data_IF_486680564361
#
_entry.id   IF_486680564361
#
_cell.length_a   1.000
_cell.length_b   1.000
_cell.length_c   1.000
_cell.angle_alpha   90.00
_cell.angle_beta   90.00
_cell.angle_gamma   90.00
#
_symmetry.space_group_name_H-M   'P 1'
#
loop_
_entity.id
_entity.type
_entity.pdbx_description
1 polymer ?
#
# COMPACT_ATOMS: atom_id res chain seq x y z
N UNK A 1 45.92 21.19 -38.66
CA UNK A 1 46.85 19.91 -38.26
C UNK A 1 48.05 20.47 -37.41
N UNK A 2 48.12 19.69 -36.44
CA UNK A 2 47.64 19.17 -35.07
C UNK A 2 48.01 19.28 -34.00
N UNK A 3 47.60 19.05 -32.98
CA UNK A 3 46.31 19.24 -32.47
C UNK A 3 46.11 19.79 -30.96
N UNK A 4 44.61 20.59 -30.79
CA UNK A 4 44.60 20.92 -28.75
C UNK A 4 44.07 19.75 -28.29
N UNK A 5 44.40 19.84 -27.01
CA UNK A 5 44.36 18.64 -26.07
C UNK A 5 42.92 18.30 -25.72
N UNK A 6 42.12 17.46 -25.49
CA UNK A 6 41.05 16.96 -25.31
C UNK A 6 41.21 17.49 -23.78
N UNK A 7 40.14 18.51 -23.82
CA UNK A 7 39.91 18.93 -22.03
C UNK A 7 38.90 17.28 -21.69
N UNK A 8 39.02 16.53 -20.81
CA UNK A 8 37.97 15.83 -20.42
C UNK A 8 36.50 16.56 -20.23
N UNK A 9 35.81 16.81 -20.69
CA UNK A 9 34.20 17.60 -20.02
C UNK A 9 34.03 16.86 -19.06
N UNK A 10 33.68 17.68 -18.20
CA UNK A 10 32.90 17.29 -16.54
C UNK A 10 31.99 16.43 -16.66
N UNK A 11 32.29 14.89 -16.63
CA UNK A 11 31.09 13.97 -17.12
C UNK A 11 30.10 13.88 -15.50
N UNK A 12 28.97 14.79 -15.92
CA UNK A 12 27.72 14.97 -15.37
C UNK A 12 27.38 13.53 -14.72
N UNK A 13 27.44 13.31 -13.73
CA UNK A 13 26.99 11.86 -13.43
C UNK A 13 25.42 12.75 -12.61
N UNK A 14 24.94 12.12 -14.00
CA UNK A 14 23.48 11.91 -13.41
C UNK A 14 22.91 11.07 -12.15
N UNK A 15 23.11 11.88 -11.09
CA UNK A 15 22.52 11.20 -10.10
C UNK A 15 20.86 11.20 -10.29
N UNK A 16 20.45 10.23 -11.28
CA UNK A 16 18.98 9.58 -11.33
C UNK A 16 18.63 8.68 -9.56
N UNK A 17 19.16 9.56 -8.62
CA UNK A 17 18.70 8.41 -7.50
C UNK A 17 17.04 8.40 -7.48
N UNK A 18 16.89 7.39 -8.16
CA UNK A 18 15.35 6.94 -8.09
C UNK A 18 14.41 7.04 -6.80
N UNK A 19 13.93 7.68 -6.19
CA UNK A 19 13.31 7.50 -4.96
C UNK A 19 11.74 6.96 -5.01
N UNK A 20 12.04 5.51 -5.36
CA UNK A 20 10.79 4.60 -4.95
C UNK A 20 10.53 4.28 -3.86
N UNK A 21 9.01 5.18 -4.05
CA UNK A 21 8.03 5.88 -2.70
C UNK A 21 7.62 4.66 -2.55
N UNK A 22 7.88 3.35 -1.49
CA UNK A 22 7.01 2.20 -1.53
C UNK A 22 5.81 3.11 -0.66
N UNK A 23 4.66 3.16 -1.16
CA UNK A 23 3.13 3.59 -0.93
C UNK A 23 2.61 2.01 -0.57
N UNK A 24 2.87 2.11 0.70
CA UNK A 24 2.10 1.21 2.23
C UNK A 24 0.69 1.07 1.38
N UNK A 25 0.01 0.23 0.72
CA UNK A 25 -1.29 -0.05 0.17
C UNK A 25 -2.17 -0.26 1.44
N UNK A 26 -3.43 0.77 1.83
CA UNK A 26 -4.09 0.15 2.93
C UNK A 26 -4.94 -0.69 2.83
N UNK A 27 -4.67 -1.61 4.02
CA UNK A 27 -5.41 -3.27 4.12
C UNK A 27 -7.12 -3.50 4.85
N UNK A 28 -7.85 -1.69 3.54
CA UNK A 28 -8.79 -2.49 3.44
C UNK A 28 -9.70 -3.72 3.46
N UNK A 29 -9.39 -4.42 3.18
CA UNK A 29 -9.87 -6.29 3.23
C UNK A 29 -10.00 -6.32 4.46
N UNK A 30 -9.53 -5.88 5.98
CA UNK A 30 -10.20 -6.10 7.19
C UNK A 30 -11.30 -6.25 7.30
N UNK A 31 -12.18 -4.79 7.04
CA UNK A 31 -13.02 -3.87 7.14
C UNK A 31 -13.93 -3.99 6.45
N UNK A 32 -13.75 -4.41 5.12
CA UNK A 32 -14.50 -5.26 4.33
C UNK A 32 -15.00 -7.01 4.93
N UNK A 33 -14.36 -7.69 4.90
CA UNK A 33 -13.85 -8.64 5.96
C UNK A 33 -15.45 -8.57 7.07
N UNK A 34 -15.03 -8.37 8.02
CA UNK A 34 -15.85 -7.92 8.86
C UNK A 34 -16.95 -7.19 8.55
N UNK A 35 -17.24 -6.30 7.77
CA UNK A 35 -18.62 -5.89 7.40
C UNK A 35 -19.62 -7.00 6.71
N UNK A 36 -18.78 -8.29 6.12
CA UNK A 36 -19.49 -9.04 5.30
C UNK A 36 -19.85 -9.93 6.50
N UNK A 37 -19.03 -10.24 7.34
CA UNK A 37 -19.09 -10.93 8.59
C UNK A 37 -20.98 -11.00 9.21
N UNK A 38 -20.37 -9.50 9.58
CA UNK A 38 -21.26 -8.53 10.06
C UNK A 38 -22.88 -8.62 9.40
N UNK A 39 -22.58 -8.45 7.75
CA UNK A 39 -23.95 -8.44 6.95
C UNK A 39 -24.78 -10.13 7.11
N UNK A 40 -23.93 -11.20 7.17
CA UNK A 40 -24.42 -13.02 7.30
C UNK A 40 -24.87 -12.42 8.33
N UNK A 41 -24.44 -12.45 9.52
CA UNK A 41 -24.92 -12.33 11.04
C UNK A 41 -26.67 -11.79 10.96
N UNK A 42 -26.50 -10.80 10.19
CA UNK A 42 -27.74 -9.65 9.87
C UNK A 42 -29.07 -10.47 8.87
N UNK A 43 -28.61 -11.33 8.31
CA UNK A 43 -29.50 -11.51 7.57
C UNK A 43 -29.97 -12.46 8.08
N UNK A 44 -29.21 -13.47 8.66
CA UNK A 44 -29.54 -15.21 9.21
C UNK A 44 -30.37 -14.69 10.57
N UNK A 45 -30.42 -13.27 11.17
CA UNK A 45 -30.93 -12.64 12.35
C UNK A 45 -32.43 -12.71 11.38
N UNK A 46 -32.42 -11.81 10.63
CA UNK A 46 -33.66 -11.18 10.02
C UNK A 46 -34.21 -12.46 9.67
N UNK A 47 -33.86 -13.29 8.95
CA UNK A 47 -34.48 -14.13 8.38
C UNK A 47 -35.68 -14.76 9.15
N UNK A 48 -34.48 -15.37 10.38
CA UNK A 48 -34.80 -16.66 11.62
C UNK A 48 -35.98 -16.16 12.35
N UNK A 49 -36.06 -14.27 12.12
CA UNK A 49 -36.90 -13.73 13.10
C UNK A 49 -38.24 -13.80 12.81
N UNK A 50 -38.57 -14.09 10.89
CA UNK A 50 -39.74 -14.11 10.74
C UNK A 50 -40.37 -15.93 10.34
N UNK A 51 -41.24 -15.93 10.68
CA UNK A 51 -41.96 -17.17 10.38
C UNK A 51 -41.48 -18.42 8.90
N UNK A 52 -41.23 -19.26 8.90
CA UNK A 52 -41.52 -19.92 7.86
C UNK A 52 -42.19 -19.75 6.71
N UNK A 53 -42.69 -19.12 5.37
CA UNK A 53 -43.29 -19.14 4.72
C UNK A 53 -43.55 -20.24 3.37
N UNK A 54 -44.26 -20.67 3.48
CA UNK A 54 -44.92 -22.01 2.11
C UNK A 54 -44.21 -21.32 1.24
N UNK A 55 -44.38 -19.90 0.67
CA UNK A 55 -43.79 -19.63 -0.44
C UNK A 55 -42.61 -19.84 -0.93
N UNK A 56 -41.70 -19.57 0.23
CA UNK A 56 -40.10 -19.74 0.43
C UNK A 56 -39.31 -20.42 1.11
N UNK A 57 -38.40 -21.04 0.41
CA UNK A 57 -37.67 -22.03 1.41
C UNK A 57 -36.66 -20.78 1.95
N UNK A 58 -36.29 -20.72 3.27
CA UNK A 58 -35.07 -20.29 4.37
C UNK A 58 -33.86 -19.95 3.59
N UNK A 59 -33.46 -21.30 2.52
CA UNK A 59 -32.26 -21.24 2.15
C UNK A 59 -32.36 -19.80 0.79
N UNK A 60 -33.50 -19.86 0.18
CA UNK A 60 -33.65 -19.08 -0.99
C UNK A 60 -33.70 -17.20 -0.18
N UNK A 61 -34.90 -17.68 0.28
CA UNK A 61 -34.71 -15.80 1.23
C UNK A 61 -33.49 -15.18 2.02
N UNK A 62 -32.34 -16.06 2.32
CA UNK A 62 -31.17 -16.06 3.20
C UNK A 62 -30.25 -15.75 1.93
N UNK A 63 -30.50 -16.59 0.77
CA UNK A 63 -29.98 -16.34 -0.69
C UNK A 63 -29.74 -14.98 -0.24
N UNK A 64 -31.44 -14.72 -1.81
CA UNK A 64 -31.97 -13.04 -2.34
C UNK A 64 -31.97 -11.91 -1.34
N UNK A 65 -32.33 -12.30 0.05
CA UNK A 65 -31.51 -10.82 1.30
C UNK A 65 -30.55 -11.07 0.94
N UNK A 66 -29.44 -11.50 1.38
CA UNK A 66 -28.64 -12.17 2.13
C UNK A 66 -27.42 -11.34 1.09
N UNK A 67 -27.52 -11.34 -0.34
CA UNK A 67 -26.72 -10.79 -1.46
C UNK A 67 -26.41 -8.92 -0.94
N UNK A 68 -28.08 -8.68 -0.85
CA UNK A 68 -28.13 -7.19 -0.38
C UNK A 68 -27.43 -6.81 0.63
N UNK A 69 -28.66 -7.33 1.49
CA UNK A 69 -27.38 -6.99 3.21
C UNK A 69 -26.33 -7.18 3.28
N UNK A 70 -25.16 -8.06 2.69
CA UNK A 70 -23.88 -8.09 2.70
C UNK A 70 -23.41 -7.28 2.06
N UNK A 71 -23.66 -6.94 0.62
CA UNK A 71 -23.21 -5.68 -0.38
C UNK A 71 -22.99 -4.75 0.40
N UNK A 72 -24.53 -4.60 1.50
CA UNK A 72 -24.36 -2.89 1.84
C UNK A 72 -23.60 -2.88 3.06
N UNK A 73 -23.60 -3.73 3.82
CA UNK A 73 -22.65 -4.10 5.02
C UNK A 73 -20.68 -4.13 4.83
N UNK A 74 -20.35 -4.89 3.46
CA UNK A 74 -19.44 -4.75 3.45
C UNK A 74 -18.55 -3.26 2.36
N UNK A 75 -20.05 -3.01 2.06
CA UNK A 75 -19.87 -0.85 1.22
C UNK A 75 -19.58 0.05 2.77
N UNK A 76 -20.57 -0.21 3.25
CA UNK A 76 -20.40 0.73 4.54
C UNK A 76 -18.90 -0.19 6.15
N UNK A 77 -18.44 -0.98 6.00
CA UNK A 77 -17.44 -1.46 6.54
C UNK A 77 -16.21 -0.55 5.20
N UNK A 78 -15.91 -1.09 3.99
CA UNK A 78 -15.19 0.14 3.26
C UNK A 78 -15.33 1.39 3.32
N UNK A 79 -16.56 1.54 3.40
CA UNK A 79 -16.49 3.45 3.74
C UNK A 79 -15.78 4.02 5.47
N UNK A 80 -16.31 3.03 6.22
CA UNK A 80 -15.66 3.38 7.42
C UNK A 80 -14.44 3.05 7.69
N UNK A 81 -13.57 2.24 6.73
CA UNK A 81 -12.09 1.68 6.18
C UNK A 81 -11.79 3.05 5.55
N UNK A 82 -12.27 3.72 4.88
CA UNK A 82 -11.69 5.14 4.16
C UNK A 82 -11.45 6.23 4.81
N UNK A 83 -12.39 6.57 5.52
CA UNK A 83 -12.81 7.42 6.45
C UNK A 83 -11.59 7.25 7.49
N UNK A 84 -11.57 6.19 7.81
CA UNK A 84 -10.30 5.62 9.12
C UNK A 84 -8.99 6.13 8.35
N UNK A 85 -8.85 5.85 7.08
CA UNK A 85 -7.15 5.63 6.26
C UNK A 85 -7.16 7.02 6.13
N UNK A 86 -8.08 7.75 5.52
CA UNK A 86 -7.97 9.28 5.27
C UNK A 86 -7.69 10.36 6.95
N UNK A 87 -8.27 9.67 7.90
CA UNK A 87 -7.86 10.66 9.03
C UNK A 87 -6.52 9.90 9.41
N UNK A 88 -5.93 8.80 9.67
CA UNK A 88 -5.01 8.01 9.43
C UNK A 88 -4.16 9.02 8.60
N UNK A 89 -4.34 9.05 7.43
CA UNK A 89 -2.98 9.89 6.46
C UNK A 89 -2.79 11.54 7.06
N UNK A 90 -3.71 11.77 7.70
CA UNK A 90 -3.61 12.95 7.80
C UNK A 90 -3.25 13.99 9.45
N UNK A 91 -3.25 12.30 10.30
CA UNK A 91 -2.51 12.00 11.59
C UNK A 91 -1.60 11.60 11.73
N UNK A 92 -0.67 10.60 10.43
CA UNK A 92 0.43 10.88 10.23
C UNK A 92 1.27 11.54 10.37
N UNK A 93 1.48 12.33 11.49
CA UNK A 93 3.04 12.83 12.01
C UNK A 93 3.88 12.93 12.33
N UNK A 94 4.83 12.56 11.07
CA UNK A 94 6.63 13.14 10.76
C UNK A 94 7.10 11.95 11.23
N UNK A 95 7.12 10.72 11.04
CA UNK A 95 8.19 10.09 11.88
C UNK A 95 9.46 10.36 10.67
N UNK A 96 10.73 10.56 11.12
CA UNK A 96 12.14 10.89 10.21
C UNK A 96 12.38 9.65 10.03
N UNK A 97 12.04 8.87 9.10
CA UNK A 97 13.10 8.56 8.20
C UNK A 97 14.78 9.06 7.68
N UNK A 98 15.68 8.66 8.47
CA UNK A 98 16.67 9.61 9.05
C UNK A 98 17.30 7.84 8.01
N UNK A 99 17.77 8.58 7.05
CA UNK A 99 18.34 7.44 5.79
C UNK A 99 20.27 8.09 5.92
N UNK A 100 20.74 6.51 7.02
CA UNK A 100 22.15 6.66 7.31
C UNK A 100 22.55 5.93 6.41
N UNK A 101 23.54 6.22 5.27
CA UNK A 101 24.13 5.86 4.19
C UNK A 101 25.39 5.70 4.36
N UNK A 102 25.73 4.75 4.88
CA UNK A 102 27.35 4.60 5.12
C UNK A 102 28.28 4.74 3.89
N UNK A 103 29.05 5.44 3.14
CA UNK A 103 29.89 5.97 2.39
C UNK A 103 30.41 4.93 2.66
N UNK A 104 31.06 3.66 2.73
CA UNK A 104 32.18 3.27 2.52
C UNK A 104 33.45 4.53 1.37
N UNK A 105 33.91 5.07 1.64
CA UNK A 105 35.27 5.78 0.95
C UNK A 105 36.26 4.63 0.49
N UNK A 106 36.15 3.96 -0.43
CA UNK A 106 37.11 3.07 -1.06
C UNK A 106 38.31 4.41 -1.30
N UNK A 107 39.12 4.19 -0.96
CA UNK A 107 40.30 4.84 -1.05
C UNK A 107 41.12 4.32 -2.01
N UNK A 108 40.93 4.25 -3.50
CA UNK A 108 41.58 3.94 -4.40
C UNK A 108 43.73 4.92 -3.71
N UNK A 109 43.77 3.72 -3.31
CA UNK A 109 45.88 3.36 -3.46
C UNK A 109 45.80 4.20 -4.16
N UNK A 110 46.69 5.20 -4.30
CA UNK A 110 47.50 5.77 -5.79
C UNK A 110 48.90 4.34 -6.03
N UNK A 111 48.79 4.00 -6.88
CA UNK A 111 50.52 3.13 -7.33
C UNK A 111 51.35 3.94 -7.11
N UNK A 112 52.05 3.87 -6.08
CA UNK A 112 53.37 4.57 -6.25
C UNK A 112 54.39 3.69 -7.07
N UNK A 113 54.24 4.20 -8.77
CA UNK A 113 55.37 3.68 -9.50
C UNK A 113 56.42 4.98 -10.07
N UNK A 114 57.18 4.53 -10.85
CA UNK A 114 57.99 5.57 -10.73
C UNK A 114 58.10 6.75 -10.21
N UNK A 115 59.75 6.41 -9.21
CA UNK A 115 60.70 7.51 -9.22
C UNK A 115 61.38 7.37 -9.60
N UNK A 116 61.93 8.09 -11.17
CA UNK A 116 63.45 7.61 -11.76
C UNK A 116 64.93 7.71 -11.03
N UNK A 117 66.01 7.16 -11.22
CA UNK A 117 67.28 7.39 -11.82
C UNK A 117 68.08 6.89 -11.18
#
# INVERSE_FOLDING_TARGET
>A
MSEQPEQPAPRETVDTVGAVTVRRAPKFYRFMAAGAVAGVIITLIVTLSFPEQNDFSVLQVVGFTGIFVVAICVALGALVALVLDRASRKRSRTVRAERIEEHEVVVAEPADDEKKA
#
